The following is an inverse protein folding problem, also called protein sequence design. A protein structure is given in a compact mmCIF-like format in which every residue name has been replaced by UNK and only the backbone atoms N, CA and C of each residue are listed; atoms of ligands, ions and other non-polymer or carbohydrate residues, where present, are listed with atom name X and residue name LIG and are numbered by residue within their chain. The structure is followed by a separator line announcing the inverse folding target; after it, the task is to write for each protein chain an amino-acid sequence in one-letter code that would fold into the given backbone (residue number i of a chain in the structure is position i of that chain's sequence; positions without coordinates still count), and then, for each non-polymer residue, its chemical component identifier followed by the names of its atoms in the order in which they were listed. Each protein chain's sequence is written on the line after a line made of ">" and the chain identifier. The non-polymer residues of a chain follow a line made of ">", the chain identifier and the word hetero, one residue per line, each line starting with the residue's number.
data_IF_784936336598
#
_entry.id   IF_784936336598
#
_cell.length_a   1.000
_cell.length_b   1.000
_cell.length_c   1.000
_cell.angle_alpha   90.00
_cell.angle_beta   90.00
_cell.angle_gamma   90.00
#
_symmetry.space_group_name_H-M   'P 1'
#
loop_
_entity.id
_entity.type
_entity.pdbx_description
1 polymer ?
#
# COMPACT_ATOMS: atom_id res chain seq x y z
N UNK A 1 -0.22 -10.49 4.00
CA UNK A 1 -0.35 -9.58 4.12
C UNK A 1 -1.53 -8.98 2.67
N UNK A 2 -1.63 -7.37 3.14
CA UNK A 2 -2.73 -6.80 2.28
C UNK A 2 -1.74 -5.99 1.59
N UNK A 3 -1.71 -4.97 0.26
CA UNK A 3 -1.46 -3.58 -0.36
C UNK A 3 -2.35 -3.61 -0.89
N UNK A 4 -2.92 -2.14 -0.27
CA UNK A 4 -4.27 -1.26 -1.01
C UNK A 4 -3.61 -0.42 -2.43
N UNK A 5 -3.87 -0.41 -3.16
CA UNK A 5 -3.07 0.36 -4.29
C UNK A 5 -4.10 1.66 -5.18
N UNK A 6 -3.85 2.15 -5.29
CA UNK A 6 -4.98 3.62 -5.54
C UNK A 6 -4.06 4.31 -6.48
N UNK A 7 -4.65 4.87 -7.52
CA UNK A 7 -4.40 5.83 -8.59
C UNK A 7 -3.63 4.75 -9.42
N UNK A 8 -3.99 5.30 -11.18
CA UNK A 8 -4.04 4.59 -12.33
C UNK A 8 -2.64 4.54 -12.66
N UNK A 9 -1.59 4.66 -12.43
CA UNK A 9 -0.56 4.44 -12.58
C UNK A 9 0.47 3.34 -11.73
N UNK A 10 -0.27 3.93 -10.44
CA UNK A 10 0.26 2.99 -9.54
C UNK A 10 -0.64 1.58 -9.67
N UNK A 11 -1.86 1.48 -10.02
CA UNK A 11 -2.41 0.04 -10.63
C UNK A 11 -1.86 -0.37 -11.89
N UNK A 12 -1.15 0.17 -12.48
CA UNK A 12 -0.88 -0.48 -14.12
C UNK A 12 0.41 -0.39 -13.63
N UNK A 13 1.19 0.00 -12.81
CA UNK A 13 2.54 -0.53 -12.44
C UNK A 13 2.47 -1.87 -11.80
N UNK A 14 1.76 -1.89 -10.91
CA UNK A 14 1.69 -2.95 -9.83
C UNK A 14 1.10 -4.57 -10.49
N UNK A 15 0.29 -4.21 -11.74
CA UNK A 15 -0.57 -4.92 -12.30
C UNK A 15 0.54 -5.44 -13.10
N UNK A 16 1.44 -4.61 -13.86
CA UNK A 16 2.77 -5.25 -14.21
C UNK A 16 3.50 -6.18 -13.50
N UNK A 17 4.28 -5.41 -12.47
CA UNK A 17 4.58 -6.58 -11.27
C UNK A 17 4.56 -7.62 -10.93
N UNK A 18 2.97 -8.11 -11.14
CA UNK A 18 2.11 -9.58 -10.61
C UNK A 18 3.25 -10.45 -10.96
N UNK A 19 3.74 -10.75 -12.70
CA UNK A 19 4.41 -11.79 -12.87
C UNK A 19 5.70 -11.64 -11.86
N UNK A 20 6.42 -10.74 -11.75
CA UNK A 20 7.49 -10.33 -10.74
C UNK A 20 7.38 -11.21 -8.76
N UNK A 21 6.21 -10.90 -8.84
CA UNK A 21 5.68 -11.05 -7.18
C UNK A 21 5.91 -12.82 -7.37
N UNK A 22 5.12 -13.09 -8.38
CA UNK A 22 4.98 -14.76 -8.34
C UNK A 22 6.35 -15.73 -8.44
N UNK A 23 7.07 -14.93 -9.36
CA UNK A 23 8.87 -15.16 -9.77
C UNK A 23 9.31 -15.12 -8.15
N UNK A 24 9.54 -14.12 -7.34
CA UNK A 24 10.09 -13.85 -5.94
C UNK A 24 9.42 -14.41 -4.74
N UNK A 25 7.92 -15.13 -5.44
CA UNK A 25 7.28 -15.90 -4.48
C UNK A 25 7.13 -14.96 -3.10
N UNK A 26 6.79 -13.64 -3.74
CA UNK A 26 6.01 -12.75 -2.75
C UNK A 26 4.27 -13.02 -2.52
N UNK A 27 3.88 -13.82 -1.45
CA UNK A 27 2.78 -14.46 -1.32
C UNK A 27 1.62 -13.22 -0.72
N UNK A 28 1.24 -11.96 -1.27
CA UNK A 28 0.28 -10.83 -1.03
C UNK A 28 -0.78 -10.80 -1.67
N UNK A 29 -1.81 -10.33 -0.82
CA UNK A 29 -3.01 -9.36 -1.59
C UNK A 29 -3.28 -8.17 -2.22
N UNK A 30 -3.43 -8.07 -2.78
CA UNK A 30 -3.19 -6.87 -3.79
C UNK A 30 -4.98 -6.63 -3.96
N UNK A 31 -5.37 -5.09 -3.48
CA UNK A 31 -6.73 -4.55 -3.57
C UNK A 31 -6.58 -3.62 -4.48
N UNK A 32 -6.95 -3.07 -5.51
CA UNK A 32 -7.11 -1.97 -6.44
C UNK A 32 -8.30 -1.19 -6.07
N UNK A 33 -8.03 0.03 -5.48
CA UNK A 33 -9.29 0.72 -4.50
C UNK A 33 -9.40 1.69 -5.35
N UNK A 34 -10.34 2.18 -6.18
CA UNK A 34 -10.94 3.15 -6.56
C UNK A 34 -11.15 5.07 -6.08
N UNK A 35 -12.28 4.63 -4.78
CA UNK A 35 -12.89 5.25 -4.35
C UNK A 35 -13.49 4.92 -2.98
N UNK A 36 -12.85 5.51 -1.53
CA UNK A 36 -13.24 4.63 -0.34
C UNK A 36 -14.51 5.21 -0.14
N UNK A 37 -15.44 6.00 -0.91
CA UNK A 37 -16.32 6.53 -0.67
C UNK A 37 -17.42 5.42 -1.26
N UNK A 38 -17.15 5.45 -2.40
CA UNK A 38 -18.16 3.89 -2.92
C UNK A 38 -17.86 2.74 -2.15
N UNK A 39 -17.09 2.53 -1.67
CA UNK A 39 -16.63 0.98 -0.90
C UNK A 39 -17.26 1.46 0.45
N UNK A 40 -17.02 2.65 1.23
CA UNK A 40 -18.11 2.89 2.41
C UNK A 40 -19.86 2.53 2.20
N UNK A 41 -20.45 2.72 0.76
CA UNK A 41 -21.62 2.33 0.72
C UNK A 41 -21.95 1.31 1.10
N UNK A 42 -21.10 0.05 0.34
CA UNK A 42 -21.28 -1.25 -0.18
C UNK A 42 -21.89 -1.98 1.24
N UNK A 43 -22.73 -3.16 0.66
CA UNK A 43 -22.90 -4.28 2.10
C UNK A 43 -21.64 -4.18 2.75
N UNK A 44 -22.11 -4.85 3.55
CA UNK A 44 -21.21 -5.05 5.07
C UNK A 44 -20.22 -6.45 4.47
N UNK A 45 -21.24 -7.66 4.18
CA UNK A 45 -20.46 -8.74 3.47
C UNK A 45 -19.91 -8.63 2.05
N UNK A 46 -19.95 -7.26 1.42
CA UNK A 46 -18.97 -7.07 0.35
C UNK A 46 -17.69 -6.43 0.84
N UNK A 47 -17.96 -5.52 1.89
CA UNK A 47 -16.73 -5.18 2.69
C UNK A 47 -15.55 -6.07 3.32
N UNK A 48 -16.29 -6.90 3.69
CA UNK A 48 -15.29 -7.96 4.51
C UNK A 48 -14.89 -8.30 3.31
N UNK A 49 -15.60 -9.23 2.58
CA UNK A 49 -14.88 -9.87 1.38
C UNK A 49 -13.99 -9.51 0.58
N UNK A 50 -13.75 -7.95 0.17
CA UNK A 50 -12.51 -7.61 -0.35
C UNK A 50 -11.83 -6.80 0.91
N UNK A 51 -12.26 -6.55 1.73
CA UNK A 51 -10.98 -6.32 3.08
C UNK A 51 -11.40 -6.78 4.15
N UNK A 52 -11.30 -7.91 4.61
CA UNK A 52 -11.40 -8.59 6.24
C UNK A 52 -11.02 -7.61 7.06
N UNK A 53 -11.39 -7.96 8.49
CA UNK A 53 -10.67 -7.22 9.05
C UNK A 53 -8.67 -7.61 9.52
N UNK A 54 -8.95 -9.37 9.50
CA UNK A 54 -7.16 -9.45 8.91
C UNK A 54 -6.20 -8.79 8.15
N UNK A 55 -7.12 -8.47 6.53
CA UNK A 55 -6.67 -7.74 5.83
C UNK A 55 -6.08 -6.47 6.27
N UNK A 56 -7.38 -5.67 6.75
CA UNK A 56 -6.83 -4.53 7.48
C UNK A 56 -6.20 -4.06 8.51
N UNK A 57 -5.68 -5.30 9.69
CA UNK A 57 -4.67 -5.29 10.68
C UNK A 57 -3.32 -5.53 9.91
N UNK A 58 -3.51 -6.34 8.71
CA UNK A 58 -1.84 -6.62 8.24
C UNK A 58 -1.85 -5.71 6.70
N UNK A 59 -2.24 -4.58 6.56
CA UNK A 59 -2.32 -4.03 5.49
C UNK A 59 -1.21 -2.98 5.22
N UNK A 60 -0.96 -2.02 4.13
CA UNK A 60 -0.26 -0.95 3.88
C UNK A 60 -0.76 -0.72 2.60
N UNK A 61 -0.08 0.43 2.62
CA UNK A 61 -0.80 1.50 0.93
C UNK A 61 0.13 1.66 -0.55
N UNK A 62 -0.34 1.40 -1.22
CA UNK A 62 0.37 1.80 -2.57
C UNK A 62 -0.35 3.17 -3.76
N UNK A 63 0.21 3.99 -3.61
CA UNK A 63 -0.25 5.30 -4.66
C UNK A 63 0.80 6.19 -4.98
N UNK A 64 0.47 7.27 -6.40
CA UNK A 64 1.29 8.05 -6.76
C UNK A 64 0.95 9.31 -5.98
N UNK A 65 0.15 9.59 -4.80
CA UNK A 65 -0.66 10.43 -4.11
C UNK A 65 0.23 10.45 -3.04
N UNK A 66 0.09 11.91 -2.12
CA UNK A 66 0.35 11.54 -0.81
C UNK A 66 -0.26 10.78 -0.41
N UNK A 67 0.94 10.38 1.08
CA UNK A 67 -0.06 9.32 2.37
C UNK A 67 -0.99 9.77 2.93
N UNK A 68 -1.04 11.22 3.10
CA UNK A 68 -2.40 11.60 3.63
C UNK A 68 -3.50 11.39 3.30
N UNK A 69 -3.90 11.63 1.67
CA UNK A 69 -4.87 11.40 1.10
C UNK A 69 -5.44 9.59 0.89
N UNK A 70 -4.91 8.81 1.41
CA UNK A 70 -5.04 7.58 1.88
C UNK A 70 -5.53 7.38 3.03
N UNK A 71 -5.77 8.24 4.00
CA UNK A 71 -6.35 8.22 4.95
C UNK A 71 -7.36 6.93 5.45
N UNK A 72 -8.15 6.56 4.63
CA UNK A 72 -9.25 6.30 4.41
C UNK A 72 -8.71 4.50 4.39
N UNK A 73 -7.31 4.32 4.21
CA UNK A 73 -7.15 3.24 3.46
C UNK A 73 -5.99 2.56 4.83
N UNK A 74 -5.56 3.76 5.72
CA UNK A 74 -4.77 3.49 6.47
C UNK A 74 -5.27 3.12 7.58
N UNK A 75 -5.06 1.94 8.25
CA UNK A 75 -5.04 1.45 9.30
C UNK A 75 -4.76 1.47 10.63
N UNK A 76 -3.11 1.52 10.33
CA UNK A 76 -2.44 1.71 11.95
C UNK A 76 -1.33 2.53 11.48
N UNK A 77 -0.57 3.09 12.28
CA UNK A 77 0.66 4.04 12.39
C UNK A 77 2.04 2.83 11.43
N UNK A 78 1.80 1.63 12.01
CA UNK A 78 2.99 0.48 11.64
C UNK A 78 2.34 0.59 9.74
N UNK A 79 0.69 0.41 9.13
CA UNK A 79 0.77 0.73 8.08
C UNK A 79 0.92 1.77 7.34
N UNK A 80 1.13 3.13 8.12
CA UNK A 80 1.53 4.02 7.28
C UNK A 80 3.27 3.72 7.33
N UNK A 81 3.97 3.40 7.67
CA UNK A 81 5.65 3.14 7.77
C UNK A 81 5.99 2.34 6.61
N UNK A 82 4.72 1.58 6.54
CA UNK A 82 5.26 0.45 5.01
C UNK A 82 4.64 1.06 3.88
N UNK A 83 4.20 2.44 4.01
CA UNK A 83 3.53 3.07 2.77
C UNK A 83 4.26 2.97 1.54
N UNK A 84 4.20 3.17 -0.19
CA UNK A 84 5.11 3.25 -1.09
C UNK A 84 4.18 4.64 -1.28
N UNK A 85 4.52 5.87 -1.42
CA UNK A 85 4.17 6.90 -1.89
C UNK A 85 4.82 8.39 -2.42
N UNK A 86 3.78 8.96 -3.42
CA UNK A 86 4.92 9.95 -3.86
C UNK A 86 5.61 10.83 -3.19
N UNK A 87 5.38 11.17 -1.34
CA UNK A 87 5.36 11.74 -0.79
C UNK A 87 6.93 11.56 0.00
N UNK A 88 7.48 10.06 -0.57
CA UNK A 88 7.52 9.43 0.93
C UNK A 88 9.22 10.02 2.04
N UNK A 89 9.47 11.21 0.71
CA UNK A 89 10.65 12.01 1.11
C UNK A 89 10.42 13.80 2.30
N UNK A 90 8.31 13.76 2.00
CA UNK A 90 8.16 14.82 2.49
C UNK A 90 8.80 16.37 1.81
N UNK A 91 9.25 15.85 0.55
CA UNK A 91 9.26 17.02 -0.83
C UNK A 91 8.15 17.25 -1.80
N UNK A 92 8.16 18.25 -2.30
CA UNK A 92 7.46 18.66 -3.48
C UNK A 92 7.87 18.18 -4.69
N UNK A 93 7.55 17.37 -5.40
CA UNK A 93 7.90 16.76 -6.77
C UNK A 93 8.18 18.41 -7.95
N UNK A 94 9.55 17.80 -8.33
CA UNK A 94 9.11 19.18 -9.76
C UNK A 94 8.41 18.48 -10.70
N UNK A 95 8.37 19.73 -11.92
CA UNK A 95 7.77 19.38 -13.10
C UNK A 95 8.93 18.73 -13.63
N UNK A 96 8.41 17.64 -15.13
CA UNK A 96 9.40 16.64 -15.64
C UNK A 96 8.12 16.26 -17.33
N UNK A 97 9.15 14.69 -17.38
CA UNK A 97 8.38 13.83 -18.18
C UNK A 97 7.47 12.91 -16.68
N UNK A 98 6.97 11.80 -17.60
CA UNK A 98 6.44 10.49 -16.46
C UNK A 98 7.96 10.35 -15.99
N UNK A 99 8.43 9.39 -16.70
CA UNK A 99 9.87 8.55 -16.24
C UNK A 99 10.26 9.42 -15.20
N UNK A 100 11.01 10.93 -15.58
CA UNK A 100 11.68 11.65 -14.48
C UNK A 100 10.60 11.94 -13.12
N UNK A 101 9.61 12.08 -13.15
CA UNK A 101 8.29 11.94 -12.04
C UNK A 101 8.46 11.37 -11.22
N UNK A 102 8.28 9.95 -11.93
CA UNK A 102 8.43 8.32 -11.33
C UNK A 102 9.36 8.15 -10.96
N UNK A 103 10.71 8.32 -11.14
CA UNK A 103 11.72 8.20 -10.43
C UNK A 103 11.90 9.24 -9.12
N UNK A 104 11.70 10.44 -9.44
CA UNK A 104 11.72 11.42 -8.20
C UNK A 104 11.46 10.66 -7.62
N UNK A 105 9.76 10.52 -7.48
CA UNK A 105 8.73 10.18 -6.79
C UNK A 105 9.15 8.32 -5.73
N UNK A 106 10.47 7.71 -6.44
CA UNK A 106 10.33 6.43 -6.40
C UNK A 106 9.49 5.14 -6.51
N UNK A 107 8.63 5.45 -7.31
CA UNK A 107 7.53 4.90 -7.77
C UNK A 107 7.77 4.44 -9.28
N UNK A 108 9.16 3.99 -9.68
CA UNK A 108 9.71 3.01 -10.94
C UNK A 108 9.51 1.38 -10.36
N UNK A 109 9.45 0.96 -11.21
CA UNK A 109 8.80 -0.59 -11.31
C UNK A 109 9.79 -1.30 -10.14
N UNK A 110 11.18 -1.30 -10.19
CA UNK A 110 11.81 -1.72 -9.11
C UNK A 110 11.89 -1.22 -7.84
N UNK A 111 11.44 0.24 -7.76
CA UNK A 111 11.22 0.86 -6.92
C UNK A 111 9.70 0.28 -5.98
N UNK A 112 8.95 0.24 -6.77
CA UNK A 112 7.26 -0.65 -6.16
C UNK A 112 7.66 -2.17 -5.76
N UNK A 113 8.62 -2.69 -6.57
CA UNK A 113 8.87 -3.97 -6.34
C UNK A 113 9.74 -3.66 -4.69
N UNK A 114 10.71 -3.41 -4.61
CA UNK A 114 11.17 -3.34 -3.29
C UNK A 114 10.19 -2.77 -2.25
N UNK A 115 9.41 -1.80 -2.12
CA UNK A 115 8.75 -1.79 -1.31
C UNK A 115 7.25 -2.92 -1.01
N UNK A 116 6.96 -2.90 -1.94
CA UNK A 116 6.46 -4.85 -1.93
C UNK A 116 7.08 -5.74 -1.12
N UNK A 117 8.49 -6.24 -1.60
CA UNK A 117 9.17 -6.87 -1.15
C UNK A 117 9.40 -7.01 0.82
N UNK A 118 9.93 -5.40 0.83
CA UNK A 118 9.68 -5.18 2.11
C UNK A 118 8.80 -4.95 3.08
N UNK A 119 7.33 -4.86 2.41
CA UNK A 119 6.29 -5.19 3.19
C UNK A 119 6.00 -7.09 3.38
N UNK A 120 6.20 -7.59 2.92
CA UNK A 120 6.30 -8.99 2.92
C UNK A 120 7.15 -9.57 3.62
N UNK A 121 8.58 -9.53 3.26
CA UNK A 121 9.72 -10.14 4.28
C UNK A 121 10.05 -9.69 5.37
N UNK A 122 9.31 -8.58 5.85
CA UNK A 122 9.03 -7.80 7.11
C UNK A 122 7.79 -8.37 7.71
N UNK A 123 7.04 -9.29 7.56
CA UNK A 123 5.82 -8.89 8.31
C UNK A 123 5.71 -9.60 9.40
N UNK A 124 6.45 -10.65 10.21
CA UNK A 124 6.93 -10.84 11.34
C UNK A 124 7.39 -9.55 12.20
N UNK A 125 7.96 -8.44 11.87
CA UNK A 125 8.56 -7.46 13.03
C UNK A 125 7.42 -6.56 12.54
N UNK A 126 6.42 -6.36 11.88
CA UNK A 126 5.49 -5.89 11.55
C UNK A 126 4.00 -6.02 12.84
N UNK A 127 3.81 -7.80 12.31
CA UNK A 127 2.97 -7.53 13.00
C UNK A 127 3.55 -7.86 14.72
N UNK A 128 4.26 -7.59 15.49
CA UNK A 128 4.94 -8.01 16.48
C UNK A 128 5.13 -6.12 16.96
N UNK A 129 5.05 -5.29 15.98
CA UNK A 129 4.90 -4.03 16.38
C UNK A 129 3.00 -3.53 16.95
N UNK A 130 2.48 -4.24 15.64
CA UNK A 130 1.31 -3.89 15.58
C UNK A 130 0.61 -4.70 17.30
N UNK A 131 1.37 -5.50 17.77
CA UNK A 131 0.89 -5.99 18.97
C UNK A 131 0.89 -5.29 20.15
N UNK A 132 2.33 -5.12 19.89
CA UNK A 132 2.71 -3.69 21.21
C UNK A 132 2.27 -2.92 20.69
N UNK A 133 1.43 -2.66 20.24
CA UNK A 133 0.44 -1.07 20.33
C UNK A 133 -0.81 -1.34 21.31
N UNK A 134 -1.35 -2.43 20.49
CA UNK A 134 -2.54 -2.80 20.82
C UNK A 134 -2.27 -2.70 21.94
N UNK A 135 -1.16 -3.78 22.65
CA UNK A 135 -0.81 -4.06 24.31
C UNK A 135 -0.76 -2.53 25.10
N UNK A 136 -0.41 -1.41 24.70
CA UNK A 136 -0.07 0.23 24.90
C UNK A 136 -1.15 0.57 25.20
N UNK A 137 -2.32 0.76 24.17
CA UNK A 137 -3.28 1.31 24.23
C UNK A 137 -4.21 0.52 25.54
N UNK A 138 -4.53 -0.03 26.04
CA UNK A 138 -4.96 -1.17 27.54
C UNK A 138 -4.50 -0.64 28.30
#
# INVERSE_FOLDING_TARGET
>A
GTIIVQGSSAMAGVARLLPELDRHHLNVKVVFATSPQLFAVQLKEYQDRVLSAGDRFDSTVLTTQARWLMHDWLFSKVSEDYAVSADWDDRWRTGGTLDEALDEAHLTPDRLLEGIERFVKERNERLARLRSDLEATR
#
